data_IF_382288144311
#
_entry.id   IF_382288144311
#
_cell.length_a   1.000
_cell.length_b   1.000
_cell.length_c   1.000
_cell.angle_alpha   90.00
_cell.angle_beta   90.00
_cell.angle_gamma   90.00
#
_symmetry.space_group_name_H-M   'P 1'
#
loop_
_entity.id
_entity.type
_entity.pdbx_description
1 polymer ?
#
# COMPACT_ATOMS: atom_id res chain seq x y z
N UNK A 1 -4.47 19.25 -15.91
CA UNK A 1 -4.48 19.24 -14.80
C UNK A 1 -3.53 19.71 -14.12
N UNK A 2 -2.34 18.65 -14.48
CA UNK A 2 -1.07 18.81 -13.43
C UNK A 2 -0.20 20.08 -14.01
N UNK A 3 -0.31 21.00 -14.68
CA UNK A 3 0.74 21.42 -15.87
C UNK A 3 1.13 22.75 -14.64
N UNK A 4 0.44 23.63 -13.94
CA UNK A 4 0.84 24.13 -12.90
C UNK A 4 1.25 23.83 -11.73
N UNK A 5 0.58 22.30 -11.35
CA UNK A 5 1.37 22.31 -9.59
C UNK A 5 3.08 21.82 -10.54
N UNK A 6 3.24 21.04 -11.74
CA UNK A 6 4.46 20.77 -12.25
C UNK A 6 5.26 21.96 -12.78
N UNK A 7 5.30 22.70 -13.10
CA UNK A 7 5.70 23.83 -13.04
C UNK A 7 6.10 24.96 -11.95
N UNK A 8 5.20 24.75 -10.66
CA UNK A 8 6.18 24.69 -9.23
C UNK A 8 6.85 23.88 -8.83
N UNK A 9 6.58 22.73 -9.32
CA UNK A 9 8.32 21.73 -8.55
C UNK A 9 9.03 22.12 -9.15
N UNK A 10 9.10 22.11 -10.52
CA UNK A 10 10.50 22.57 -11.63
C UNK A 10 11.01 23.52 -11.57
N UNK A 11 10.11 24.51 -10.99
CA UNK A 11 10.94 26.10 -10.62
C UNK A 11 11.13 25.93 -9.20
N UNK A 12 11.02 24.80 -8.28
CA UNK A 12 11.70 25.38 -7.17
C UNK A 12 12.85 24.42 -6.38
N UNK A 13 13.38 23.63 -7.59
CA UNK A 13 14.86 23.21 -7.62
C UNK A 13 15.80 24.20 -8.56
N UNK A 14 17.04 23.50 -8.24
CA UNK A 14 18.42 23.80 -9.07
C UNK A 14 18.16 23.74 -10.41
N UNK A 15 18.46 24.41 -11.54
CA UNK A 15 18.65 23.88 -12.97
C UNK A 15 19.38 22.50 -13.11
N UNK A 16 20.13 21.92 -12.83
CA UNK A 16 20.67 20.60 -12.52
C UNK A 16 19.58 19.55 -11.84
N UNK A 17 19.25 19.77 -11.03
CA UNK A 17 17.78 18.90 -10.52
C UNK A 17 16.32 18.95 -11.38
N UNK A 18 16.47 20.20 -11.89
CA UNK A 18 15.03 20.33 -12.75
C UNK A 18 15.28 19.38 -14.10
N UNK A 19 16.30 19.49 -14.84
CA UNK A 19 16.56 18.92 -15.90
C UNK A 19 16.66 17.11 -15.11
N UNK A 20 17.11 16.85 -14.32
CA UNK A 20 17.19 15.22 -14.12
C UNK A 20 15.44 14.58 -13.53
N UNK A 21 14.60 15.55 -13.08
CA UNK A 21 13.35 15.63 -12.88
C UNK A 21 12.45 15.94 -14.19
N UNK A 22 12.47 16.60 -14.55
CA UNK A 22 12.01 16.99 -16.58
C UNK A 22 12.38 15.59 -17.27
N UNK A 23 13.13 15.02 -17.05
CA UNK A 23 13.92 13.49 -17.97
C UNK A 23 12.99 12.45 -17.17
N UNK A 24 13.17 12.39 -15.67
CA UNK A 24 12.34 11.33 -15.21
C UNK A 24 10.75 11.67 -15.21
N UNK A 25 10.10 12.79 -16.01
CA UNK A 25 9.05 13.03 -16.02
C UNK A 25 8.49 12.69 -17.57
N UNK A 26 9.45 13.24 -18.65
CA UNK A 26 9.28 12.70 -19.88
C UNK A 26 9.57 10.83 -20.45
N UNK A 27 10.26 10.68 -19.45
CA UNK A 27 10.51 9.05 -19.45
C UNK A 27 9.60 8.57 -19.03
N UNK A 28 8.60 8.64 -18.11
CA UNK A 28 7.63 8.29 -17.94
C UNK A 28 6.41 8.37 -18.54
N UNK A 29 6.25 9.73 -19.52
CA UNK A 29 5.30 9.45 -19.90
C UNK A 29 5.17 8.66 -21.10
N UNK A 30 6.09 8.83 -22.00
CA UNK A 30 6.85 8.23 -22.99
C UNK A 30 6.42 6.51 -22.77
N UNK A 31 7.34 6.17 -21.55
CA UNK A 31 6.67 4.42 -20.91
C UNK A 31 5.48 4.13 -21.26
N UNK A 32 4.39 5.05 -20.72
CA UNK A 32 2.96 5.03 -20.80
C UNK A 32 2.43 5.86 -21.92
N UNK A 33 3.07 5.49 -22.81
CA UNK A 33 1.93 6.48 -23.85
C UNK A 33 1.22 5.21 -24.54
N UNK A 34 -0.33 5.90 -24.97
CA UNK A 34 -0.68 4.29 -25.52
C UNK A 34 -1.42 3.57 -24.57
N UNK A 35 -1.36 3.68 -23.41
CA UNK A 35 -2.04 3.01 -21.78
C UNK A 35 -3.23 3.65 -21.55
N UNK A 36 -4.09 3.59 -21.24
CA UNK A 36 -5.30 3.93 -20.76
C UNK A 36 -5.32 3.27 -19.32
N UNK A 37 -5.81 3.82 -18.32
CA UNK A 37 -5.94 3.10 -17.13
C UNK A 37 -8.06 2.66 -16.84
N UNK A 38 -7.70 1.33 -16.13
CA UNK A 38 -9.45 1.40 -16.12
C UNK A 38 -10.41 1.81 -16.09
N UNK A 39 -10.00 3.30 -15.43
CA UNK A 39 -11.07 4.63 -15.41
C UNK A 39 -11.19 5.09 -16.33
N UNK A 40 -10.42 5.02 -17.28
CA UNK A 40 -10.27 5.68 -19.11
C UNK A 40 -10.03 6.79 -18.92
N UNK A 41 -8.90 7.08 -18.00
CA UNK A 41 -7.69 8.09 -17.92
C UNK A 41 -6.21 7.48 -18.69
N UNK A 42 -5.76 8.59 -18.94
CA UNK A 42 -4.62 8.14 -19.09
C UNK A 42 -3.51 8.11 -17.89
N UNK A 43 -2.67 6.51 -18.28
CA UNK A 43 -2.03 5.91 -17.48
C UNK A 43 -0.86 6.44 -16.62
N UNK A 44 -0.19 7.37 -17.23
CA UNK A 44 0.61 8.40 -16.87
C UNK A 44 0.42 9.35 -15.52
N UNK A 45 -1.42 9.44 -15.39
CA UNK A 45 -1.68 10.68 -14.21
C UNK A 45 -1.50 10.01 -12.89
N UNK A 46 -1.46 8.71 -12.64
CA UNK A 46 -0.95 8.17 -11.26
C UNK A 46 0.23 8.18 -10.80
N UNK A 47 1.18 8.22 -11.63
CA UNK A 47 2.84 8.30 -11.74
C UNK A 47 3.01 9.76 -11.04
N UNK A 48 2.72 10.52 -11.88
CA UNK A 48 2.73 11.68 -11.93
C UNK A 48 1.53 12.16 -10.26
N UNK A 49 0.74 11.94 -10.01
CA UNK A 49 0.07 12.75 -8.93
C UNK A 49 1.26 11.73 -7.56
N UNK A 50 1.54 10.66 -7.94
CA UNK A 50 2.64 10.17 -6.55
C UNK A 50 3.61 11.00 -6.34
N UNK A 51 4.29 11.51 -7.82
CA UNK A 51 5.36 11.94 -7.24
C UNK A 51 5.23 13.77 -7.00
N UNK A 52 3.91 14.28 -7.37
CA UNK A 52 3.91 15.66 -6.82
C UNK A 52 3.46 15.41 -4.79
N UNK A 53 3.23 14.40 -4.92
CA UNK A 53 2.67 14.30 -3.21
C UNK A 53 4.11 14.13 -2.50
N UNK A 54 4.76 13.55 -2.93
CA UNK A 54 6.08 13.00 -2.43
C UNK A 54 6.97 14.44 -1.98
N UNK A 55 6.71 14.91 -3.38
CA UNK A 55 7.72 16.42 -3.72
C UNK A 55 6.94 17.65 -2.72
N UNK A 56 5.85 17.87 -2.63
CA UNK A 56 5.19 18.26 -1.75
C UNK A 56 5.36 18.01 -0.12
N UNK A 57 5.45 16.51 0.14
CA UNK A 57 6.07 16.47 1.21
C UNK A 57 7.03 16.59 2.18
N UNK A 58 8.19 15.84 1.35
CA UNK A 58 9.51 15.70 1.72
C UNK A 58 10.40 16.53 0.95
N UNK A 59 10.28 17.05 -0.06
CA UNK A 59 11.37 17.99 -1.25
C UNK A 59 12.54 16.98 -1.50
N UNK A 60 12.59 16.38 -1.74
CA UNK A 60 13.35 14.88 -1.76
C UNK A 60 13.47 14.14 -3.95
N UNK A 61 14.41 14.97 -4.38
CA UNK A 61 14.30 15.03 -5.86
C UNK A 61 14.70 13.31 -6.48
N UNK A 62 15.55 12.61 -5.40
CA UNK A 62 15.85 10.92 -5.71
C UNK A 62 14.17 10.56 -5.78
N UNK A 63 13.57 10.79 -4.32
CA UNK A 63 12.09 10.07 -4.24
C UNK A 63 11.34 10.40 -4.95
N UNK A 64 11.37 11.86 -5.76
CA UNK A 64 9.91 12.50 -6.45
C UNK A 64 10.21 11.55 -7.88
N UNK A 65 11.64 11.66 -8.31
CA UNK A 65 11.69 10.92 -9.91
C UNK A 65 11.45 9.40 -9.47
N UNK A 66 11.94 8.45 -8.64
CA UNK A 66 11.10 7.70 -8.26
C UNK A 66 9.66 7.45 -7.90
N UNK A 67 8.89 8.55 -7.50
CA UNK A 67 7.62 8.62 -7.93
C UNK A 67 6.99 8.96 -9.11
N UNK A 68 7.65 9.21 -10.00
CA UNK A 68 7.24 9.66 -11.26
C UNK A 68 7.71 7.82 -12.16
N UNK A 69 8.58 7.15 -12.20
CA UNK A 69 9.39 5.88 -12.14
C UNK A 69 8.86 4.36 -11.68
N UNK A 70 8.44 5.03 -10.93
CA UNK A 70 7.88 3.24 -10.04
C UNK A 70 7.33 2.40 -10.94
N UNK A 71 5.94 2.62 -11.49
CA UNK A 71 5.52 1.32 -12.27
C UNK A 71 5.77 1.84 -14.00
N UNK A 72 6.94 2.37 -14.16
CA UNK A 72 7.32 2.10 -15.46
C UNK A 72 7.79 0.69 -15.95
N UNK A 73 8.51 0.14 -15.15
CA UNK A 73 8.82 -1.44 -15.26
C UNK A 73 8.49 -2.56 -15.39
N UNK A 74 7.02 -1.94 -14.78
CA UNK A 74 6.00 -2.96 -14.74
C UNK A 74 5.20 -2.68 -16.11
N UNK A 75 4.78 -1.74 -16.02
CA UNK A 75 3.83 -1.54 -17.83
C UNK A 75 4.45 -1.43 -18.83
N UNK A 76 5.80 -1.29 -18.82
CA UNK A 76 6.33 -1.01 -20.31
C UNK A 76 7.82 -2.28 -20.25
N UNK A 77 7.38 -3.06 -21.26
CA UNK A 77 8.41 -4.20 -21.13
C UNK A 77 9.63 -3.74 -21.65
N UNK A 78 9.72 -2.87 -22.25
CA UNK A 78 10.97 -2.39 -22.84
C UNK A 78 11.62 -1.66 -21.66
N UNK A 79 11.34 -1.36 -20.67
CA UNK A 79 12.04 -0.70 -19.57
C UNK A 79 12.04 -1.45 -18.70
N UNK A 80 14.03 -1.23 -18.05
CA UNK A 80 14.75 -2.48 -17.27
C UNK A 80 15.19 -1.52 -16.06
N UNK A 81 15.53 -2.34 -15.26
CA UNK A 81 15.87 -1.45 -13.97
C UNK A 81 17.55 -0.99 -14.10
N UNK A 82 17.89 -1.47 -15.33
CA UNK A 82 19.24 -1.23 -15.16
C UNK A 82 19.33 -0.06 -16.10
N UNK A 83 18.65 0.09 -17.07
CA UNK A 83 18.01 1.58 -18.12
C UNK A 83 17.83 2.47 -17.05
N UNK A 84 17.31 2.70 -16.21
CA UNK A 84 17.03 3.26 -14.80
C UNK A 84 18.41 4.24 -14.17
N UNK A 85 18.55 3.01 -14.01
CA UNK A 85 20.46 3.06 -12.79
C UNK A 85 21.06 4.30 -14.16
N UNK A 86 21.19 3.61 -15.43
CA UNK A 86 22.32 4.41 -16.24
C UNK A 86 21.79 5.90 -16.79
N UNK A 87 20.29 6.03 -16.58
CA UNK A 87 19.77 7.23 -16.75
C UNK A 87 19.46 8.27 -15.34
N UNK A 88 19.28 7.79 -14.53
CA UNK A 88 18.38 8.56 -12.86
C UNK A 88 19.67 7.99 -11.67
N UNK A 89 20.57 7.21 -11.77
CA UNK A 89 21.64 6.63 -10.99
C UNK A 89 21.07 5.93 -9.58
N UNK A 90 22.03 5.06 -8.87
CA UNK A 90 22.02 4.22 -8.49
C UNK A 90 20.56 3.93 -7.27
N UNK A 91 20.61 5.29 -6.90
CA UNK A 91 19.61 5.83 -6.00
C UNK A 91 18.33 5.64 -6.05
N UNK A 92 17.64 6.08 -7.67
CA UNK A 92 16.58 6.08 -7.96
C UNK A 92 16.25 4.54 -8.61
N UNK A 93 17.11 3.89 -9.51
CA UNK A 93 17.04 2.34 -9.55
C UNK A 93 16.85 1.75 -8.41
N UNK A 94 17.19 1.62 -7.43
CA UNK A 94 16.96 1.06 -5.84
C UNK A 94 15.99 1.27 -5.63
N UNK A 95 15.26 2.49 -5.56
CA UNK A 95 14.03 2.43 -5.35
C UNK A 95 12.36 2.24 -5.55
N UNK A 96 12.95 2.19 -6.88
CA UNK A 96 11.84 2.08 -8.24
C UNK A 96 11.78 0.31 -8.17
N UNK A 97 13.58 -0.30 -8.07
CA UNK A 97 13.64 -2.08 -8.15
C UNK A 97 12.79 -2.60 -6.47
N UNK A 98 12.94 -1.68 -6.09
CA UNK A 98 12.24 -2.30 -4.29
C UNK A 98 10.97 -2.16 -4.40
N UNK A 99 9.95 -1.02 -5.28
CA UNK A 99 8.53 -1.12 -5.63
C UNK A 99 7.49 -2.18 -6.94
N UNK A 100 8.77 -2.04 -7.25
CA UNK A 100 8.19 -2.95 -8.66
C UNK A 100 7.58 -4.76 -8.35
N UNK A 101 6.81 -5.56 -9.06
CA UNK A 101 6.26 -6.61 -8.37
C UNK A 101 7.33 -7.64 -9.09
N UNK A 102 7.16 -8.51 -8.37
CA UNK A 102 7.92 -9.58 -8.35
C UNK A 102 7.29 -10.74 -9.64
N UNK A 103 7.18 -10.37 -10.93
CA UNK A 103 6.71 -10.93 -11.45
C UNK A 103 7.45 -11.66 -12.96
N UNK A 104 7.26 -12.97 -13.03
CA UNK A 104 8.18 -13.83 -13.46
C UNK A 104 8.69 -15.12 -13.45
N UNK A 105 8.42 -15.56 -11.88
CA UNK A 105 8.58 -16.61 -11.03
C UNK A 105 7.39 -17.64 -11.42
N UNK A 106 8.02 -18.78 -11.60
CA UNK A 106 6.89 -20.04 -11.60
C UNK A 106 6.73 -20.46 -9.93
N UNK A 107 6.30 -19.87 -9.15
CA UNK A 107 6.88 -19.85 -7.84
C UNK A 107 7.24 -18.57 -6.73
N UNK A 108 7.29 -17.39 -7.35
CA UNK A 108 7.01 -15.90 -6.27
C UNK A 108 5.95 -15.93 -6.09
N UNK A 109 5.78 -16.17 -4.54
CA UNK A 109 4.44 -15.91 -3.91
C UNK A 109 4.50 -14.21 -3.91
N UNK A 110 3.20 -13.68 -2.95
CA UNK A 110 2.60 -12.29 -3.23
C UNK A 110 3.62 -12.01 -1.58
N UNK A 111 4.21 -12.88 -1.02
CA UNK A 111 5.14 -13.00 0.13
C UNK A 111 6.87 -12.17 -0.24
N UNK A 112 6.76 -12.65 -1.74
CA UNK A 112 8.11 -12.24 -1.63
C UNK A 112 8.27 -10.63 -2.21
N UNK A 113 7.17 -10.38 -2.61
CA UNK A 113 7.20 -9.27 -2.96
C UNK A 113 7.04 -7.97 -1.83
N UNK A 114 6.24 -8.43 -1.07
CA UNK A 114 6.16 -8.06 0.68
C UNK A 114 7.05 -7.85 1.09
N UNK A 115 7.57 -9.06 1.18
CA UNK A 115 9.30 -8.97 1.98
C UNK A 115 10.53 -8.48 1.48
N UNK A 116 10.02 -8.41 -0.04
CA UNK A 116 11.30 -7.40 -0.92
C UNK A 116 11.01 -6.13 -0.81
N UNK A 117 9.85 -5.84 -0.59
CA UNK A 117 9.32 -4.14 0.12
C UNK A 117 9.93 -3.58 1.31
N UNK A 118 9.60 -4.77 2.45
CA UNK A 118 10.13 -4.67 3.72
C UNK A 118 11.41 -4.25 3.68
N UNK A 119 12.34 -5.48 3.45
CA UNK A 119 13.55 -5.56 3.61
C UNK A 119 14.08 -4.15 2.85
N UNK A 120 13.91 -3.59 1.92
CA UNK A 120 14.07 -2.51 1.31
C UNK A 120 13.86 -1.49 2.05
N UNK A 121 12.88 -1.69 2.68
CA UNK A 121 12.30 -0.32 2.99
C UNK A 121 13.21 -0.77 4.78
N UNK A 122 13.62 -1.65 5.41
CA UNK A 122 14.54 -1.59 6.35
C UNK A 122 16.18 -1.05 6.29
N UNK A 123 16.21 -1.08 4.89
CA UNK A 123 17.60 -0.21 4.39
C UNK A 123 17.71 1.13 3.92
N UNK A 124 16.61 1.55 3.96
CA UNK A 124 16.06 3.19 3.06
C UNK A 124 14.73 3.30 3.25
N UNK A 125 14.01 4.03 4.04
CA UNK A 125 12.94 4.77 4.24
C UNK A 125 11.76 5.13 3.29
N UNK A 126 12.84 5.70 2.56
CA UNK A 126 12.22 6.42 1.55
C UNK A 126 11.15 5.44 -0.10
N UNK A 127 12.14 3.93 0.14
CA UNK A 127 10.99 2.89 0.15
C UNK A 127 9.24 2.93 0.15
N UNK A 128 9.68 2.69 1.52
CA UNK A 128 8.36 2.77 2.73
C UNK A 128 7.21 3.89 1.94
N UNK A 129 8.09 5.27 2.00
CA UNK A 129 7.52 6.58 1.75
C UNK A 129 6.87 6.53 0.15
N UNK A 130 7.65 5.82 -0.87
CA UNK A 130 7.15 5.89 -1.90
C UNK A 130 5.94 4.97 -2.30
N UNK A 131 5.82 3.67 -1.65
CA UNK A 131 4.92 3.14 -1.18
C UNK A 131 3.42 3.34 -0.56
N UNK A 132 3.56 4.09 0.39
CA UNK A 132 2.32 4.78 0.86
C UNK A 132 2.27 5.79 0.02
N UNK A 133 2.72 6.82 -0.72
CA UNK A 133 2.34 7.98 -1.63
C UNK A 133 1.68 7.23 -2.33
N UNK A 134 1.82 6.00 -3.27
CA UNK A 134 1.54 5.03 -4.53
C UNK A 134 0.15 4.26 -3.32
N UNK A 135 0.41 3.88 -2.52
CA UNK A 135 -1.04 3.21 -1.68
C UNK A 135 -2.17 4.22 -1.29
N UNK A 136 -1.90 5.38 -0.76
CA UNK A 136 -3.06 6.33 -0.85
C UNK A 136 -3.79 6.88 -1.92
N UNK A 137 -2.80 6.99 -3.22
CA UNK A 137 -3.74 7.15 -4.59
C UNK A 137 -3.90 5.94 -5.04
N UNK A 138 -3.72 4.84 -4.88
CA UNK A 138 -4.68 3.80 -5.14
C UNK A 138 -5.62 3.43 -4.29
N UNK A 139 -5.85 3.94 -2.89
CA UNK A 139 -7.23 3.81 -2.47
C UNK A 139 -7.92 4.71 -3.30
N UNK A 140 -7.55 5.98 -3.41
CA UNK A 140 -8.40 6.87 -3.42
C UNK A 140 -9.15 7.07 -5.01
N UNK A 141 -8.99 5.89 -5.82
CA UNK A 141 -9.20 5.32 -6.89
C UNK A 141 -9.75 3.80 -6.90
N UNK A 142 -9.59 3.11 -5.78
CA UNK A 142 -10.04 2.13 -5.23
C UNK A 142 -11.37 1.67 -5.80
N UNK A 143 -12.31 2.71 -6.55
CA UNK A 143 -13.68 2.23 -6.81
C UNK A 143 -13.91 1.56 -8.45
N UNK A 144 -12.78 1.88 -8.72
CA UNK A 144 -12.75 1.07 -10.62
C UNK A 144 -12.19 0.47 -10.46
N UNK A 145 -11.78 -0.54 -9.71
CA UNK A 145 -10.86 -2.14 -9.47
C UNK A 145 -12.24 -2.92 -9.20
N UNK A 146 -12.42 -4.03 -9.48
CA UNK A 146 -12.75 -5.21 -9.22
C UNK A 146 -13.01 -5.35 -7.74
N UNK A 147 -14.28 -6.01 -7.72
CA UNK A 147 -14.20 -6.36 -6.35
C UNK A 147 -13.15 -6.86 -5.35
N UNK A 148 -12.56 -7.60 -5.88
CA UNK A 148 -11.62 -8.91 -5.08
C UNK A 148 -10.39 -7.80 -5.05
N UNK A 149 -10.12 -6.83 -5.90
CA UNK A 149 -9.28 -6.44 -6.12
C UNK A 149 -9.42 -5.30 -4.94
N UNK A 150 -10.37 -4.79 -4.94
CA UNK A 150 -10.89 -3.88 -3.66
C UNK A 150 -10.76 -4.33 -2.34
N UNK A 151 -11.36 -5.39 -1.80
CA UNK A 151 -10.76 -6.09 -0.66
C UNK A 151 -9.65 -6.77 -0.35
N UNK A 152 -8.67 -7.00 -1.66
CA UNK A 152 -7.34 -7.64 -1.41
C UNK A 152 -6.59 -6.20 -0.85
N UNK A 153 -6.93 -5.19 -1.58
CA UNK A 153 -6.29 -3.71 -1.51
C UNK A 153 -6.27 -3.20 -0.22
N UNK A 154 -7.78 -3.13 0.26
CA UNK A 154 -8.29 -2.49 1.53
C UNK A 154 -7.73 -3.59 2.83
N UNK A 155 -7.58 -4.24 2.90
CA UNK A 155 -6.93 -5.68 3.41
C UNK A 155 -5.32 -5.40 4.01
N UNK A 156 -4.55 -5.08 2.58
CA UNK A 156 -3.06 -4.56 2.67
C UNK A 156 -3.01 -4.16 3.38
N UNK A 157 -3.84 -2.44 3.00
CA UNK A 157 -4.20 -0.66 3.58
C UNK A 157 -3.93 -1.23 4.93
N UNK A 158 -5.02 -2.02 5.37
CA UNK A 158 -5.60 -2.25 7.00
C UNK A 158 -4.52 -2.44 7.94
N UNK A 159 -3.83 -3.47 7.46
CA UNK A 159 -2.55 -4.58 7.68
C UNK A 159 -1.42 -4.26 8.07
N UNK A 160 -0.78 -3.58 7.04
CA UNK A 160 0.92 -3.28 6.50
C UNK A 160 0.68 -1.24 6.62
N UNK A 161 0.05 -0.94 5.93
CA UNK A 161 0.09 0.16 5.07
C UNK A 161 -0.35 1.62 6.36
N UNK A 162 -1.87 1.17 6.83
CA UNK A 162 -1.75 1.91 8.18
C UNK A 162 -1.18 1.69 9.27
N UNK A 163 -0.50 0.57 9.96
CA UNK A 163 0.12 0.65 11.10
C UNK A 163 1.53 1.55 10.65
N UNK A 164 2.12 1.22 9.28
CA UNK A 164 3.25 1.48 8.50
C UNK A 164 3.10 3.50 8.57
N UNK A 165 2.12 4.25 8.49
CA UNK A 165 1.81 5.73 8.25
C UNK A 165 1.78 5.60 9.87
N UNK A 166 1.48 5.27 10.77
CA UNK A 166 1.42 5.53 12.04
C UNK A 166 2.61 5.71 12.83
N UNK A 167 4.07 4.44 12.26
CA UNK A 167 4.91 4.28 13.01
C UNK A 167 5.51 5.74 12.16
N UNK A 168 6.14 5.57 10.92
CA UNK A 168 6.69 6.94 10.29
C UNK A 168 6.29 7.87 9.96
N UNK A 169 5.17 8.29 11.23
CA UNK A 169 4.66 9.64 11.42
C UNK A 169 4.48 10.57 9.81
N UNK A 170 3.60 9.15 8.88
CA UNK A 170 3.61 9.95 7.73
C UNK A 170 2.52 11.00 7.51
N UNK A 171 1.45 11.43 8.52
CA UNK A 171 0.83 12.25 7.99
C UNK A 171 1.16 13.64 8.62
N UNK A 172 2.15 13.56 9.59
CA UNK A 172 2.90 15.33 10.41
C UNK A 172 3.61 15.70 8.92
N UNK A 173 3.91 16.60 9.44
CA UNK A 173 4.85 17.82 8.59
C UNK A 173 6.27 17.05 9.14
N UNK A 174 6.85 16.05 8.70
CA UNK A 174 8.29 15.38 8.95
C UNK A 174 9.16 15.20 7.80
N UNK A 175 10.57 15.29 8.20
CA UNK A 175 11.31 15.47 7.00
C UNK A 175 11.63 14.18 6.80
N UNK A 176 12.80 13.94 6.13
CA UNK A 176 12.49 11.88 5.75
C UNK A 176 13.58 11.69 6.79
N UNK A 177 14.80 12.86 7.07
CA UNK A 177 15.63 12.50 8.14
C UNK A 177 15.23 12.20 9.84
N UNK A 178 13.76 12.76 10.23
CA UNK A 178 13.19 13.18 11.09
C UNK A 178 12.73 11.45 10.73
N UNK A 179 12.33 11.59 9.90
CA UNK A 179 11.24 9.66 9.98
C UNK A 179 12.07 9.02 9.94
N UNK A 180 13.55 8.76 9.28
CA UNK A 180 14.10 7.40 9.42
C UNK A 180 14.86 7.31 10.78
N UNK A 181 14.29 8.84 11.67
CA UNK A 181 15.01 8.35 13.18
C UNK A 181 13.99 7.95 13.96
N UNK A 182 12.56 8.19 14.12
CA UNK A 182 11.49 7.54 14.53
C UNK A 182 11.41 6.25 13.95
N UNK A 183 12.03 5.72 12.43
CA UNK A 183 11.86 4.64 12.30
C UNK A 183 13.19 3.77 12.87
N UNK A 184 14.36 4.40 12.87
CA UNK A 184 15.04 3.78 13.54
C UNK A 184 15.18 3.42 15.08
N UNK A 185 14.39 4.52 15.83
CA UNK A 185 13.73 4.13 17.08
C UNK A 185 13.31 2.69 17.42
N UNK A 186 11.85 2.72 16.99
CA UNK A 186 11.28 2.16 16.19
C UNK A 186 11.14 0.65 16.23
N UNK A 187 12.63 0.55 14.92
CA UNK A 187 13.27 -0.86 14.61
C UNK A 187 14.01 -1.47 16.60
N UNK A 188 14.37 -0.39 16.85
CA UNK A 188 15.38 -0.81 18.10
C UNK A 188 14.88 -1.28 19.45
N UNK A 189 13.71 -0.70 19.67
CA UNK A 189 12.70 -0.93 20.68
C UNK A 189 11.89 -1.73 20.89
N UNK A 190 11.86 -2.90 19.31
CA UNK A 190 10.69 -3.70 18.52
C UNK A 190 11.67 -5.04 18.65
N UNK A 191 13.02 -4.33 18.70
CA UNK A 191 14.06 -5.54 17.85
C UNK A 191 14.13 -5.96 16.50
N UNK A 192 13.24 -5.12 15.75
CA UNK A 192 13.46 -5.43 13.81
C UNK A 192 14.29 -5.43 13.33
N UNK A 193 14.78 -6.09 12.93
CA UNK A 193 16.13 -7.06 11.64
C UNK A 193 15.29 -6.96 10.78
N UNK A 194 14.46 -8.10 10.29
CA UNK A 194 14.46 -8.36 9.43
C UNK A 194 12.72 -8.28 8.95
N UNK A 195 12.65 -8.09 7.80
CA UNK A 195 11.15 -8.07 6.71
C UNK A 195 9.82 -8.87 7.49
N UNK A 196 10.12 -10.12 8.02
CA UNK A 196 9.12 -10.98 8.90
C UNK A 196 8.77 -10.19 10.19
N UNK A 197 9.48 -9.58 10.99
CA UNK A 197 9.68 -9.31 11.91
C UNK A 197 9.20 -7.91 11.99
N UNK A 198 9.14 -6.93 11.30
CA UNK A 198 8.65 -6.04 10.68
C UNK A 198 6.80 -6.29 10.44
N UNK A 199 6.96 -7.09 9.25
CA UNK A 199 5.91 -7.55 8.60
C UNK A 199 4.37 -8.35 9.94
N UNK A 200 5.14 -9.10 10.76
CA UNK A 200 4.84 -9.63 12.25
C UNK A 200 3.77 -8.77 13.15
N UNK A 201 4.58 -7.34 13.36
CA UNK A 201 4.72 -6.16 13.91
C UNK A 201 3.17 -5.08 13.52
N UNK A 202 3.46 -5.16 12.60
CA UNK A 202 2.33 -4.50 11.74
C UNK A 202 0.84 -5.21 11.80
N UNK A 203 1.10 -6.58 11.31
CA UNK A 203 -0.07 -7.05 11.66
C UNK A 203 -1.00 -7.01 12.89
N UNK A 204 -0.10 -7.29 13.72
CA UNK A 204 -0.74 -7.30 15.34
C UNK A 204 -0.96 -6.36 15.85
N UNK A 205 -0.43 -4.55 14.90
CA UNK A 205 -0.95 -3.51 15.57
C UNK A 205 -2.09 -3.83 15.16
N UNK A 206 -2.86 -3.97 13.84
CA UNK A 206 -3.63 -4.18 13.63
C UNK A 206 -5.03 -4.78 13.57
N UNK A 207 -4.46 -6.25 14.15
CA UNK A 207 -5.11 -7.53 14.36
C UNK A 207 -4.49 -8.26 15.54
N UNK A 208 -5.40 -8.66 16.60
CA UNK A 208 -4.97 -9.14 17.56
C UNK A 208 -4.26 -11.17 17.22
N UNK A 209 -4.92 -11.46 16.13
CA UNK A 209 -4.64 -12.80 16.13
C UNK A 209 -4.45 -13.22 14.50
N UNK A 210 -4.20 -12.31 13.96
CA UNK A 210 -3.19 -12.76 12.36
C UNK A 210 -2.09 -12.38 12.17
N UNK A 211 -1.11 -13.94 11.94
CA UNK A 211 -0.63 -13.82 11.67
C UNK A 211 0.01 -14.22 10.15
N UNK A 212 1.14 -14.68 9.94
CA UNK A 212 1.66 -14.63 8.44
C UNK A 212 1.16 -15.83 7.57
N UNK A 213 0.33 -16.40 8.28
CA UNK A 213 0.09 -17.55 7.59
C UNK A 213 -1.16 -17.12 7.18
N UNK A 214 -2.14 -16.80 8.30
CA UNK A 214 -3.40 -16.35 8.26
C UNK A 214 -3.68 -15.30 7.25
N UNK A 215 -2.81 -14.25 7.42
CA UNK A 215 -2.26 -13.38 6.79
C UNK A 215 -2.55 -13.67 4.80
N UNK A 216 -1.97 -14.27 4.36
CA UNK A 216 -1.70 -14.77 3.38
C UNK A 216 -2.87 -16.00 2.71
N UNK A 217 -3.78 -16.49 3.65
CA UNK A 217 -4.41 -17.44 3.16
C UNK A 217 -6.45 -15.66 3.22
N UNK A 218 -6.40 -15.65 3.82
CA UNK A 218 -7.14 -14.34 3.34
C UNK A 218 -7.00 -13.08 2.39
N UNK A 219 -5.48 -12.65 2.39
CA UNK A 219 -5.52 -12.48 0.89
C UNK A 219 -5.07 -12.40 -0.41
N UNK A 220 -5.33 -14.35 0.11
CA UNK A 220 -5.35 -15.19 -1.58
C UNK A 220 -6.62 -15.91 -1.74
N UNK A 221 -7.81 -15.34 -0.46
CA UNK A 221 -9.28 -15.99 -0.82
C UNK A 221 -9.57 -14.44 -0.48
N UNK A 222 -9.76 -13.53 -1.34
CA UNK A 222 -10.71 -12.08 -0.92
C UNK A 222 -12.03 -12.38 -0.86
N UNK A 223 -12.42 -13.35 -1.63
CA UNK A 223 -14.23 -14.00 -1.96
C UNK A 223 -14.45 -14.72 -1.07
N UNK A 224 -13.76 -15.33 -0.06
CA UNK A 224 -14.10 -16.35 0.84
C UNK A 224 -13.31 -16.30 2.16
N UNK A 225 -13.49 -14.44 2.60
CA UNK A 225 -12.92 -14.48 4.07
C UNK A 225 -13.60 -14.90 5.22
N UNK A 226 -13.33 -15.94 5.98
CA UNK A 226 -13.89 -16.37 6.92
C UNK A 226 -13.14 -15.43 8.28
N UNK A 227 -14.34 -14.71 9.01
CA UNK A 227 -14.40 -14.09 10.39
C UNK A 227 -14.88 -15.18 11.22
N UNK A 228 -13.87 -14.94 12.72
CA UNK A 228 -14.44 -15.68 13.31
C UNK A 228 -14.57 -15.02 15.05
N UNK A 229 -15.72 -14.88 15.14
CA UNK A 229 -16.57 -14.39 16.59
C UNK A 229 -16.26 -15.09 17.82
N UNK A 230 -15.60 -15.20 18.90
CA UNK A 230 -15.63 -15.17 19.71
C UNK A 230 -16.65 -15.09 21.13
N UNK A 231 -17.51 -14.36 20.99
CA UNK A 231 -18.56 -13.21 21.41
C UNK A 231 -19.69 -13.54 21.23
N UNK A 232 -20.68 -14.16 21.94
CA UNK A 232 -21.72 -14.00 21.98
C UNK A 232 -22.67 -12.71 21.90
N UNK A 233 -22.26 -11.79 22.31
CA UNK A 233 -22.98 -10.85 22.73
C UNK A 233 -23.10 -9.58 21.51
N UNK A 234 -21.82 -9.73 20.66
CA UNK A 234 -20.94 -9.07 19.30
C UNK A 234 -21.71 -9.66 18.48
N UNK A 235 -21.97 -10.82 18.27
CA UNK A 235 -22.62 -11.70 17.07
C UNK A 235 -23.93 -11.26 17.25
N UNK A 236 -24.83 -11.11 18.07
CA UNK A 236 -26.28 -10.57 18.72
C UNK A 236 -26.52 -9.03 17.70
N UNK A 237 -25.29 -8.36 18.43
CA UNK A 237 -25.65 -6.82 18.01
C UNK A 237 -25.33 -6.74 16.56
N UNK A 238 -24.20 -7.80 15.66
CA UNK A 238 -23.87 -7.62 14.49
C UNK A 238 -25.19 -8.17 13.56
N UNK A 239 -25.53 -8.86 14.22
CA UNK A 239 -27.21 -9.39 13.73
C UNK A 239 -28.21 -8.70 13.39
N UNK A 240 -28.49 -7.38 14.04
CA UNK A 240 -29.40 -6.55 14.10
C UNK A 240 -29.14 -5.45 13.10
N UNK A 241 -27.91 -5.57 12.19
CA UNK A 241 -27.27 -4.62 11.58
C UNK A 241 -27.54 -5.69 9.95
N UNK A 242 -28.91 -4.71 9.52
CA UNK A 242 -29.60 -5.71 8.39
C UNK A 242 -28.25 -5.54 6.94
N UNK A 243 -27.21 -4.35 7.00
CA UNK A 243 -26.44 -4.72 5.90
C UNK A 243 -25.46 -6.24 6.00
N UNK A 244 -25.32 -6.03 7.45
CA UNK A 244 -24.30 -6.73 7.99
C UNK A 244 -24.89 -8.37 7.73
N UNK A 245 -26.04 -8.77 7.75
CA UNK A 245 -27.24 -9.94 7.58
C UNK A 245 -26.90 -10.00 6.10
N UNK A 246 -27.35 -9.39 5.32
CA UNK A 246 -27.40 -9.18 3.42
C UNK A 246 -25.94 -9.55 3.12
N UNK A 247 -24.91 -9.04 3.90
CA UNK A 247 -23.76 -9.78 3.08
C UNK A 247 -23.68 -11.20 3.39
N UNK A 248 -23.61 -11.87 4.69
CA UNK A 248 -23.10 -12.71 4.55
C UNK A 248 -23.65 -14.36 3.81
N UNK A 249 -22.69 -15.03 3.54
CA UNK A 249 -22.80 -16.58 2.57
C UNK A 249 -23.15 -17.22 3.38
N UNK A 250 -22.41 -17.64 4.34
CA UNK A 250 -22.68 -19.00 5.29
C UNK A 250 -22.21 -18.99 6.76
N UNK A 251 -22.85 -19.36 8.00
CA UNK A 251 -22.57 -19.45 9.04
C UNK A 251 -22.34 -20.67 9.84
N UNK A 252 -21.06 -20.85 10.13
CA UNK A 252 -21.31 -22.27 10.94
C UNK A 252 -20.53 -22.19 12.49
N UNK A 253 -21.34 -22.73 13.28
CA UNK A 253 -21.41 -22.76 15.06
C UNK A 253 -20.71 -23.82 14.95
N UNK A 254 -19.65 -23.50 16.27
CA UNK A 254 -18.63 -24.71 16.65
C UNK A 254 -18.64 -24.56 18.11
N UNK A 255 -19.37 -24.85 18.83
CA UNK A 255 -19.01 -24.71 20.58
C UNK A 255 -19.25 -25.63 21.25
N UNK A 256 -18.91 -26.04 22.99
CA UNK A 256 -19.00 -26.39 23.94
C UNK A 256 -19.74 -25.60 24.89
N UNK A 257 -20.65 -26.33 26.08
CA UNK A 257 -21.21 -25.62 26.62
C UNK A 257 -19.90 -24.18 27.53
N UNK A 258 -19.04 -24.57 27.19
CA UNK A 258 -18.06 -23.37 27.98
C UNK A 258 -17.31 -22.32 27.05
N UNK A 259 -17.42 -22.79 25.48
CA UNK A 259 -16.64 -22.16 24.46
C UNK A 259 -17.37 -21.85 23.21
N UNK A 260 -17.91 -20.83 22.49
CA UNK A 260 -18.48 -20.72 21.54
C UNK A 260 -17.77 -19.69 20.37
N UNK A 261 -17.37 -20.44 19.06
CA UNK A 261 -17.48 -19.74 18.05
C UNK A 261 -18.45 -20.02 16.85
N UNK A 262 -18.09 -18.66 16.23
CA UNK A 262 -18.47 -18.34 14.92
C UNK A 262 -18.55 -18.03 13.56
N UNK A 263 -17.71 -18.75 12.87
CA UNK A 263 -17.55 -18.21 11.26
C UNK A 263 -18.67 -17.65 10.52
N UNK A 264 -18.57 -16.75 9.62
CA UNK A 264 -19.15 -16.22 8.64
C UNK A 264 -17.74 -16.51 7.69
N UNK A 265 -18.62 -16.64 6.18
CA UNK A 265 -18.13 -16.67 4.94
C UNK A 265 -18.73 -15.16 4.80
N UNK A 266 -18.53 -14.20 3.48
CA UNK A 266 -19.04 -13.39 3.31
C UNK A 266 -19.65 -13.26 1.63
N UNK A 267 -20.99 -13.10 1.29
CA UNK A 267 -21.23 -13.02 -0.26
C UNK A 267 -20.65 -11.60 -0.74
N UNK A 268 -20.66 -10.22 0.24
CA UNK A 268 -20.12 -9.07 -0.62
C UNK A 268 -19.50 -8.28 0.56
N UNK A 269 -18.83 -7.05 0.51
CA UNK A 269 -18.01 -6.48 1.15
C UNK A 269 -18.94 -5.94 2.49
N UNK A 270 -18.68 -5.69 3.45
CA UNK A 270 -19.60 -5.69 4.33
C UNK A 270 -19.10 -4.16 6.19
N UNK A 271 -19.78 -3.34 6.10
CA UNK A 271 -20.10 -1.94 7.08
C UNK A 271 -20.29 -1.84 7.87
N UNK A 272 -19.82 -2.12 9.15
CA UNK A 272 -19.97 -1.78 10.70
C UNK A 272 -19.58 -0.34 10.90
N UNK A 273 -20.80 0.49 11.91
CA UNK A 273 -20.32 1.33 12.74
C UNK A 273 -20.16 1.48 13.89
N UNK A 274 -19.34 0.89 14.74
CA UNK A 274 -18.71 1.47 15.93
C UNK A 274 -17.83 1.24 16.68
N UNK A 275 -17.34 1.46 17.89
CA UNK A 275 -15.82 1.14 18.31
C UNK A 275 -15.16 0.14 18.85
N UNK A 276 -15.88 -0.63 18.55
CA UNK A 276 -15.32 -2.35 18.67
C UNK A 276 -14.94 -3.04 17.95
N UNK A 277 -14.65 -2.66 16.84
CA UNK A 277 -14.50 -3.68 15.55
C UNK A 277 -14.14 -2.54 14.53
N UNK A 278 -13.06 -2.27 13.85
CA UNK A 278 -12.38 -1.48 12.70
C UNK A 278 -12.74 -2.63 11.35
N UNK A 279 -12.77 -2.39 10.24
CA UNK A 279 -12.35 -2.89 9.03
C UNK A 279 -13.26 -1.82 8.07
N UNK A 280 -12.40 -1.18 7.19
CA UNK A 280 -12.47 -0.23 6.12
C UNK A 280 -11.69 -0.13 4.85
N UNK A 281 -12.04 0.41 3.75
CA UNK A 281 -11.02 1.11 2.85
C UNK A 281 -11.55 2.39 3.07
N UNK A 282 -10.45 3.42 3.47
CA UNK A 282 -10.60 4.71 3.40
C UNK A 282 -11.43 5.18 2.18
N UNK A 283 -12.23 5.80 2.39
CA UNK A 283 -12.85 7.09 1.11
C UNK A 283 -12.32 8.25 2.43
N UNK A 284 -11.17 8.70 1.93
CA UNK A 284 -11.05 10.12 2.64
C UNK A 284 -11.65 10.95 2.34
N UNK A 285 -13.09 11.37 2.63
CA UNK A 285 -13.30 12.72 2.31
C UNK A 285 -12.67 14.18 2.16
N UNK A 286 -12.78 14.45 1.06
CA UNK A 286 -11.87 15.84 0.68
C UNK A 286 -12.01 16.79 1.69
#
# INVERSE_FOLDING_TARGET
MFTKPLQKLFNSVDPTEKKRLMLAYEYAEKAHSGFLRKSGEPFFYHPVSVALRLWQKFKDVNLTMAGFLHDTVEDAEEVTIEEIEELFGSQVSFLVFAVTKVEGDKGATIHDTLNRLLTSGLTDVRVLLLKLADREHNISTIRHLPDNKQVRMSFETQAIYQPLMNILHYQDNKTITEIQAIFDEYKKNHNINRATELKDKLCQTSFSQIDESLFGLTYRNPEKVVWQIHDAEIYKYLLKNKDFTEAIDNVVFEGSIEKISISFTFKKSFLLKDDRIQLKPLSFTS
#
